data_IF_285153513140
#
_entry.id   IF_285153513140
#
_cell.length_a   1.000
_cell.length_b   1.000
_cell.length_c   1.000
_cell.angle_alpha   90.00
_cell.angle_beta   90.00
_cell.angle_gamma   90.00
#
_symmetry.space_group_name_H-M   'P 1'
#
loop_
_entity.id
_entity.type
_entity.pdbx_description
1 polymer ?
#
# COMPACT_ATOMS: atom_id res chain seq x y z
N UNK A 1 -33.08 -7.63 -9.01
CA UNK A 1 -31.95 -7.14 -9.71
C UNK A 1 -31.22 -8.33 -10.60
N UNK A 2 -30.73 -8.36 -11.75
CA UNK A 2 -30.07 -9.42 -12.23
C UNK A 2 -28.98 -9.94 -11.56
N UNK A 3 -28.40 -10.98 -11.48
CA UNK A 3 -26.86 -10.91 -11.04
C UNK A 3 -25.94 -10.06 -11.98
N UNK A 4 -25.89 -9.86 -13.05
CA UNK A 4 -25.26 -9.20 -14.35
C UNK A 4 -25.59 -7.74 -13.99
N UNK A 5 -26.29 -7.56 -12.89
CA UNK A 5 -26.14 -5.41 -12.77
C UNK A 5 -25.53 -5.18 -11.66
N UNK A 6 -24.54 -6.17 -11.29
CA UNK A 6 -23.71 -5.25 -9.93
C UNK A 6 -23.07 -5.46 -10.28
N UNK A 7 -22.14 -4.07 -10.03
CA UNK A 7 -20.95 -2.77 -10.05
C UNK A 7 -20.23 -4.09 -9.13
N UNK A 8 -18.59 -4.31 -10.03
CA UNK A 8 -17.46 -4.81 -9.30
C UNK A 8 -16.79 -3.69 -8.67
N UNK A 9 -16.37 -4.18 -7.54
CA UNK A 9 -15.76 -3.07 -7.11
C UNK A 9 -14.66 -4.12 -6.09
N UNK A 10 -12.88 -3.65 -6.46
CA UNK A 10 -12.24 -4.23 -6.13
C UNK A 10 -11.61 -3.09 -5.23
N UNK A 11 -11.09 -4.03 -3.57
CA UNK A 11 -10.69 -3.60 -2.56
C UNK A 11 -9.23 -3.91 -2.46
N UNK A 12 -8.02 -3.46 -1.95
CA UNK A 12 -6.93 -4.06 -1.39
C UNK A 12 -7.29 -4.79 0.01
N UNK A 13 -6.22 -5.34 0.13
CA UNK A 13 -6.14 -6.27 1.61
C UNK A 13 -4.75 -6.88 2.14
N UNK A 14 -4.43 -6.24 2.79
CA UNK A 14 -3.04 -6.62 3.33
C UNK A 14 -1.69 -6.80 2.18
N UNK A 15 -1.18 -6.39 2.06
CA UNK A 15 0.02 -7.17 1.05
C UNK A 15 0.80 -7.84 1.82
N UNK A 16 2.10 -9.03 1.48
CA UNK A 16 2.60 -9.44 1.72
C UNK A 16 3.61 -9.53 1.20
N UNK A 17 4.54 -8.77 0.67
CA UNK A 17 5.63 -8.43 0.12
C UNK A 17 6.93 -9.04 0.72
N UNK A 18 7.89 -9.44 0.51
CA UNK A 18 9.63 -9.50 0.49
C UNK A 18 10.08 -8.49 1.55
N UNK A 19 9.66 -7.10 1.10
CA UNK A 19 9.74 -6.63 2.35
C UNK A 19 8.55 -4.82 2.69
N UNK A 20 7.66 -5.42 2.78
CA UNK A 20 6.71 -4.85 3.43
C UNK A 20 5.07 -5.14 3.71
N UNK A 21 4.71 -4.71 4.96
CA UNK A 21 3.37 -5.48 4.96
C UNK A 21 2.12 -4.49 4.99
N UNK A 22 1.99 -3.05 3.68
CA UNK A 22 1.71 -2.33 3.83
C UNK A 22 0.43 -2.73 3.17
N UNK A 23 -0.81 -2.56 3.87
CA UNK A 23 -1.95 -2.12 3.37
C UNK A 23 -3.10 -1.47 4.35
N UNK A 24 -3.05 -0.29 4.82
CA UNK A 24 -4.15 0.12 5.39
C UNK A 24 -5.61 0.83 5.49
N UNK A 25 -6.21 -0.13 4.12
CA UNK A 25 -7.60 -0.22 3.72
C UNK A 25 -8.16 -0.66 4.49
N UNK A 26 -7.72 -1.75 4.52
CA UNK A 26 -9.22 -2.75 5.76
C UNK A 26 -8.23 -3.52 6.92
N UNK A 27 -7.03 -3.15 6.96
CA UNK A 27 -6.24 -3.92 8.17
C UNK A 27 -5.38 -2.62 8.50
N UNK A 28 -5.27 -2.84 10.17
CA UNK A 28 -4.15 -1.53 10.80
C UNK A 28 -3.00 -2.21 10.69
N UNK A 29 -2.10 -2.52 9.27
CA UNK A 29 -0.70 -3.66 9.38
C UNK A 29 0.52 -2.72 9.83
N UNK A 30 0.18 -0.97 9.04
CA UNK A 30 1.20 -0.06 9.61
C UNK A 30 1.52 -0.15 11.11
N UNK A 31 0.28 0.63 11.74
CA UNK A 31 0.17 0.58 13.43
C UNK A 31 0.55 -0.19 13.85
N UNK A 32 -0.09 -1.82 13.27
CA UNK A 32 0.49 -3.11 14.09
C UNK A 32 2.11 -3.09 14.10
N UNK A 33 2.53 -3.40 12.88
CA UNK A 33 3.99 -3.38 12.60
C UNK A 33 4.85 -1.99 13.55
N UNK A 34 4.25 -1.21 13.34
CA UNK A 34 5.19 -0.28 14.47
C UNK A 34 4.55 -0.47 15.59
N UNK A 35 3.66 -0.61 16.28
CA UNK A 35 3.90 -1.28 18.01
C UNK A 35 4.32 -2.59 18.17
N UNK A 36 4.41 -3.27 17.23
CA UNK A 36 5.65 -4.45 17.41
C UNK A 36 7.19 -4.64 17.17
N UNK A 37 7.29 -3.16 16.57
CA UNK A 37 8.81 -3.09 16.02
C UNK A 37 9.40 -2.37 17.36
N UNK A 38 8.42 -1.61 17.79
CA UNK A 38 8.88 -0.94 19.27
C UNK A 38 9.05 -1.93 20.00
N UNK A 39 8.04 -2.89 20.48
CA UNK A 39 8.79 -3.82 21.18
C UNK A 39 9.50 -4.48 21.14
N UNK A 40 10.04 -5.10 20.05
CA UNK A 40 11.24 -5.98 19.95
C UNK A 40 12.38 -5.23 19.75
N UNK A 41 12.60 -4.39 18.84
CA UNK A 41 13.52 -3.34 19.00
C UNK A 41 14.14 -1.78 19.41
N UNK A 42 13.04 -1.82 21.03
CA UNK A 42 13.23 -0.49 21.31
C UNK A 42 13.08 0.77 20.94
N UNK A 43 12.13 1.02 19.09
CA UNK A 43 12.22 2.04 18.76
C UNK A 43 10.55 2.45 19.30
N UNK A 44 10.73 3.69 18.66
CA UNK A 44 9.73 4.75 19.11
C UNK A 44 8.72 4.80 17.69
N UNK A 45 8.34 4.02 17.20
CA UNK A 45 7.71 4.49 15.40
C UNK A 45 6.17 4.98 15.78
N UNK A 46 5.76 5.83 15.03
CA UNK A 46 4.26 6.17 14.62
C UNK A 46 3.99 5.61 13.56
N UNK A 47 2.22 5.62 13.20
CA UNK A 47 2.02 5.32 11.70
C UNK A 47 2.82 6.70 10.62
N UNK A 48 2.99 7.61 11.46
CA UNK A 48 3.38 9.17 10.69
C UNK A 48 5.05 8.94 10.47
N UNK A 49 5.85 7.81 10.81
CA UNK A 49 6.93 7.80 10.64
C UNK A 49 7.24 6.68 9.31
N UNK A 50 6.20 6.38 8.71
CA UNK A 50 5.81 5.37 7.37
C UNK A 50 5.96 6.02 6.57
N UNK A 51 6.99 7.03 6.04
CA UNK A 51 6.97 8.33 4.71
C UNK A 51 7.10 7.31 3.58
N UNK A 52 7.49 5.93 2.96
CA UNK A 52 7.46 4.91 1.74
C UNK A 52 6.47 3.77 2.32
N UNK A 53 5.69 3.34 1.20
CA UNK A 53 5.11 2.08 1.02
C UNK A 53 6.28 0.77 1.39
N UNK A 54 7.68 0.94 1.18
CA UNK A 54 8.74 0.33 1.15
C UNK A 54 9.40 0.34 2.43
N UNK A 55 9.46 -0.51 3.63
CA UNK A 55 9.52 -0.42 5.11
C UNK A 55 11.11 0.26 4.77
N UNK A 56 12.51 -0.57 4.08
CA UNK A 56 13.76 -0.26 3.95
C UNK A 56 13.50 1.21 4.32
N UNK A 57 12.99 1.94 3.70
CA UNK A 57 12.83 3.70 3.45
C UNK A 57 12.56 4.27 4.63
N UNK A 58 11.86 3.55 5.91
CA UNK A 58 11.76 4.07 6.72
C UNK A 58 12.48 3.90 8.16
N UNK A 59 12.29 5.25 9.10
CA UNK A 59 13.28 4.95 10.33
C UNK A 59 13.27 3.64 11.04
N UNK A 60 13.95 3.00 11.57
CA UNK A 60 14.28 2.04 12.33
C UNK A 60 14.40 0.69 11.44
N UNK A 61 14.28 0.37 10.13
CA UNK A 61 13.47 -1.00 9.42
C UNK A 61 15.16 -1.32 9.37
N UNK A 62 15.76 -0.79 8.55
CA UNK A 62 17.22 -1.01 8.09
C UNK A 62 17.49 -1.24 6.99
N UNK A 63 18.78 -1.88 6.37
CA UNK A 63 18.78 -2.25 4.99
C UNK A 63 17.26 -3.23 4.58
N UNK A 64 17.53 -3.23 3.30
CA UNK A 64 16.53 -3.93 2.65
C UNK A 64 16.73 -5.12 3.00
N UNK A 65 17.76 -6.32 3.20
CA UNK A 65 17.98 -7.40 3.70
C UNK A 65 17.51 -7.68 5.28
N UNK A 66 18.01 -6.72 6.67
CA UNK A 66 17.40 -6.40 7.58
C UNK A 66 15.64 -6.14 7.65
N UNK A 67 15.08 -5.50 6.55
CA UNK A 67 13.52 -5.54 6.47
C UNK A 67 13.17 -6.29 6.62
N UNK A 68 13.55 -7.22 5.37
CA UNK A 68 13.13 -8.91 4.82
C UNK A 68 12.78 -9.53 5.89
N UNK A 69 13.81 -9.89 7.20
CA UNK A 69 14.04 -10.23 8.13
C UNK A 69 13.35 -9.87 9.21
N UNK A 70 12.94 -8.39 9.50
CA UNK A 70 11.86 -8.07 10.32
C UNK A 70 10.67 -8.31 9.94
N UNK A 71 10.05 -8.54 9.03
CA UNK A 71 9.14 -8.50 7.88
C UNK A 71 8.78 -10.03 8.24
N UNK A 72 9.24 -10.60 7.83
CA UNK A 72 9.83 -12.21 8.54
C UNK A 72 8.97 -12.76 9.38
N UNK A 73 9.72 -12.03 10.44
CA UNK A 73 9.36 -11.84 12.08
C UNK A 73 8.40 -11.64 12.20
N UNK A 74 8.14 -10.41 12.12
CA UNK A 74 6.35 -9.46 12.62
C UNK A 74 5.41 -10.64 11.65
N UNK A 75 5.27 -11.29 10.45
CA UNK A 75 4.40 -11.94 9.97
C UNK A 75 4.18 -13.33 10.52
N UNK A 76 5.09 -13.90 11.65
CA UNK A 76 4.59 -14.84 12.16
C UNK A 76 4.31 -14.56 13.79
N UNK A 77 4.59 -13.13 14.37
CA UNK A 77 3.94 -12.97 15.57
C UNK A 77 2.53 -13.03 15.55
N UNK A 78 2.11 -12.94 16.91
CA UNK A 78 0.69 -12.67 16.93
C UNK A 78 0.07 -11.30 16.59
N UNK A 79 1.12 -10.51 16.56
CA UNK A 79 0.34 -9.28 15.99
C UNK A 79 -0.04 -9.38 14.77
N UNK A 80 0.85 -9.88 13.91
CA UNK A 80 0.20 -9.92 12.57
C UNK A 80 -1.25 -10.56 12.29
N UNK A 81 -1.20 -11.67 13.17
CA UNK A 81 -2.33 -12.37 13.44
C UNK A 81 -3.47 -11.75 13.95
N UNK A 82 -3.32 -10.77 14.83
CA UNK A 82 -4.33 -10.02 15.74
C UNK A 82 -4.37 -8.19 14.63
N UNK A 83 -4.00 -8.36 13.86
CA UNK A 83 -4.03 -7.16 13.40
C UNK A 83 -5.65 -6.62 13.37
N UNK A 84 -5.59 -5.60 14.02
CA UNK A 84 -7.01 -4.77 13.64
C UNK A 84 -7.74 -4.45 12.31
N UNK A 85 -8.99 -4.36 12.52
CA UNK A 85 -9.39 -3.90 10.71
C UNK A 85 -9.36 -2.18 11.28
N UNK A 86 -9.26 -1.65 9.93
CA UNK A 86 -9.62 -0.14 9.80
C UNK A 86 -10.76 0.29 10.16
N UNK A 87 -10.36 1.52 10.93
CA UNK A 87 -11.93 2.55 11.57
C UNK A 87 -13.13 2.50 10.39
N UNK A 88 -14.16 2.29 10.73
CA UNK A 88 -15.26 2.24 9.68
C UNK A 88 -15.14 1.13 8.02
N UNK A 89 -14.03 0.02 8.27
CA UNK A 89 -13.87 -0.78 7.59
C UNK A 89 -15.14 -1.68 7.13
N UNK A 90 -15.79 -2.55 8.65
CA UNK A 90 -16.71 -3.30 8.34
C UNK A 90 -18.27 -2.35 7.80
N UNK A 91 -18.35 -0.99 8.06
CA UNK A 91 -19.34 -0.53 8.04
C UNK A 91 -19.41 0.12 6.37
N UNK A 92 -18.20 0.56 5.98
CA UNK A 92 -17.66 1.00 4.66
C UNK A 92 -18.57 -0.78 3.85
N UNK A 93 -17.48 -1.81 4.01
CA UNK A 93 -17.61 -2.56 3.17
C UNK A 93 -19.61 -3.14 3.49
N UNK A 94 -20.10 -3.02 4.47
CA UNK A 94 -21.81 -3.27 4.20
C UNK A 94 -22.22 -2.03 3.61
N UNK A 95 -21.82 -0.94 3.71
CA UNK A 95 -22.39 0.06 2.85
C UNK A 95 -22.58 -0.31 1.99
N UNK A 96 -21.35 -0.77 1.07
CA UNK A 96 -20.96 -0.83 -0.29
C UNK A 96 -21.69 -1.76 -0.96
N UNK A 97 -22.16 -3.12 -0.09
CA UNK A 97 -23.04 -4.44 -0.18
C UNK A 97 -24.57 -3.75 -0.11
N UNK A 98 -25.06 -2.94 0.57
CA UNK A 98 -25.91 -2.15 0.48
C UNK A 98 -26.51 -1.30 -0.59
N UNK A 99 -25.47 -1.03 -1.17
CA UNK A 99 -25.83 0.02 -2.54
C UNK A 99 -25.77 -0.91 -3.76
N UNK A 100 -25.60 -2.24 -3.71
CA UNK A 100 -25.77 -3.18 -4.57
C UNK A 100 -24.59 -3.57 -4.85
N UNK A 101 -23.57 -3.13 -4.78
CA UNK A 101 -21.91 -3.54 -5.50
C UNK A 101 -21.53 -4.85 -5.31
N UNK A 102 -20.60 -5.78 -5.97
CA UNK A 102 -19.98 -7.06 -5.76
C UNK A 102 -18.74 -6.84 -5.24
N UNK A 103 -18.29 -6.81 -4.48
CA UNK A 103 -16.61 -7.01 -3.41
C UNK A 103 -16.19 -8.04 -3.77
N UNK A 104 -15.01 -7.39 -4.25
CA UNK A 104 -14.20 -8.68 -4.44
C UNK A 104 -12.37 -8.19 -3.81
N UNK A 105 -11.27 -8.88 -3.44
CA UNK A 105 -10.35 -8.72 -3.07
C UNK A 105 -8.96 -8.51 -4.22
N UNK A 106 -8.23 -7.91 -4.28
CA UNK A 106 -7.19 -7.87 -5.18
C UNK A 106 -5.87 -7.63 -4.20
N UNK A 107 -5.28 -8.91 -3.91
CA UNK A 107 -4.10 -7.83 -2.85
C UNK A 107 -3.15 -8.81 -3.69
N UNK A 108 -1.40 -8.18 -3.22
CA UNK A 108 -0.13 -8.67 -3.80
C UNK A 108 0.47 -9.58 -2.94
N UNK A 109 -0.71 -10.45 -2.11
CA UNK A 109 -0.14 -11.84 -1.42
C UNK A 109 0.10 -12.69 -2.43
N UNK A 110 1.05 -13.64 -1.92
CA UNK A 110 1.49 -14.70 -2.45
C UNK A 110 -0.12 -16.22 -2.10
N UNK A 111 -0.65 -16.60 -2.90
CA UNK A 111 -1.80 -17.55 -2.73
C UNK A 111 -1.45 -18.67 -1.36
N UNK A 112 0.22 -19.14 -1.27
CA UNK A 112 0.12 -19.57 0.19
C UNK A 112 -0.56 -18.55 1.58
N UNK A 113 -0.58 -17.41 1.40
CA UNK A 113 -1.11 -16.69 2.82
C UNK A 113 -2.55 -16.85 2.72
N UNK A 114 -3.25 -17.35 1.89
CA UNK A 114 -4.85 -17.50 1.75
C UNK A 114 -5.56 -17.91 3.04
N UNK A 115 -4.77 -18.74 3.59
CA UNK A 115 -5.43 -19.66 4.85
C UNK A 115 -5.65 -18.42 5.87
N UNK A 116 -4.52 -17.43 6.26
CA UNK A 116 -4.56 -16.21 7.12
C UNK A 116 -5.47 -15.32 7.11
N UNK A 117 -5.59 -15.21 5.57
CA UNK A 117 -6.60 -14.21 4.95
C UNK A 117 -8.21 -14.40 4.96
N UNK A 118 -8.44 -15.76 4.54
CA UNK A 118 -9.58 -15.93 4.71
C UNK A 118 -9.98 -16.49 6.37
N UNK A 119 -9.03 -16.50 7.22
CA UNK A 119 -9.32 -16.48 8.93
C UNK A 119 -9.61 -14.89 8.77
N UNK A 120 -8.93 -14.10 8.52
CA UNK A 120 -9.02 -12.47 9.30
C UNK A 120 -10.64 -12.17 8.70
N UNK A 121 -10.63 -12.53 7.27
CA UNK A 121 -12.06 -11.74 6.40
C UNK A 121 -13.39 -12.78 7.29
N UNK A 122 -13.00 -14.02 7.55
CA UNK A 122 -14.47 -14.61 8.54
C UNK A 122 -15.08 -14.11 10.04
N UNK A 123 -13.41 -13.55 10.76
CA UNK A 123 -13.48 -12.68 11.25
C UNK A 123 -13.79 -11.09 11.83
N UNK A 124 -13.62 -10.72 10.62
CA UNK A 124 -13.97 -9.27 10.79
C UNK A 124 -15.00 -8.83 9.93
N UNK A 125 -15.19 -9.62 8.52
CA UNK A 125 -15.86 -9.56 7.21
C UNK A 125 -16.84 -10.53 7.02
N UNK A 126 -17.86 -11.40 7.80
CA UNK A 126 -17.78 -12.79 7.77
C UNK A 126 -19.06 -12.54 6.70
N UNK A 127 -18.95 -13.17 5.22
CA UNK A 127 -19.99 -13.26 4.08
C UNK A 127 -20.12 -12.15 3.35
N UNK A 128 -19.26 -10.58 3.90
CA UNK A 128 -19.35 -9.39 3.22
C UNK A 128 -18.76 -9.79 1.27
N UNK A 129 -17.33 -10.64 1.57
CA UNK A 129 -16.65 -10.45 0.15
C UNK A 129 -16.89 -11.83 -0.56
N UNK A 130 -17.01 -11.38 -2.02
CA UNK A 130 -17.63 -12.30 -2.53
C UNK A 130 -16.06 -13.73 -3.52
N UNK A 131 -14.58 -12.57 -3.49
CA UNK A 131 -13.63 -13.19 -3.94
C UNK A 131 -12.72 -12.68 -3.35
N UNK A 132 -11.08 -13.64 -3.60
CA UNK A 132 -10.09 -12.86 -3.06
C UNK A 132 -9.27 -13.31 -4.09
N UNK A 133 -8.54 -12.36 -5.04
CA UNK A 133 -7.68 -12.70 -5.71
C UNK A 133 -6.06 -12.49 -5.06
N UNK A 134 -5.28 -13.49 -5.30
CA UNK A 134 -3.98 -12.95 -4.92
C UNK A 134 -3.05 -12.89 -6.26
N UNK A 135 -2.13 -11.79 -6.00
CA UNK A 135 -1.57 -11.84 -7.16
C UNK A 135 0.37 -12.76 -7.45
N UNK A 136 0.74 -12.32 -6.12
CA UNK A 136 1.55 -12.79 -5.33
C UNK A 136 2.96 -11.93 -6.37
N UNK A 137 3.00 -10.79 -6.85
CA UNK A 137 3.49 -10.00 -7.34
C UNK A 137 5.17 -9.82 -6.61
N UNK A 138 5.11 -9.80 -5.34
CA UNK A 138 6.74 -9.84 -4.27
C UNK A 138 6.90 -11.26 -3.88
N UNK A 139 6.43 -12.25 -4.50
CA UNK A 139 7.03 -13.64 -4.32
C UNK A 139 8.53 -13.75 -4.57
N UNK A 140 9.14 -13.83 -3.99
CA UNK A 140 10.56 -14.11 -4.11
C UNK A 140 10.98 -15.75 -3.98
N UNK A 141 12.17 -16.09 -4.68
CA UNK A 141 12.50 -17.61 -3.99
C UNK A 141 12.80 -17.69 -2.44
N UNK A 142 12.17 -18.30 -1.97
CA UNK A 142 12.76 -18.56 -0.76
C UNK A 142 14.44 -19.14 -0.22
N UNK A 143 15.17 -18.42 -1.20
CA UNK A 143 16.50 -19.18 -1.12
C UNK A 143 17.43 -18.39 -1.57
N UNK A 144 16.58 -17.09 -2.18
CA UNK A 144 17.41 -15.95 -2.57
C UNK A 144 17.73 -14.60 -1.79
N UNK A 145 18.97 -14.55 -1.80
CA UNK A 145 18.77 -12.68 -1.29
C UNK A 145 18.09 -12.22 -1.72
N UNK A 146 18.28 -10.88 -1.31
CA UNK A 146 17.55 -9.71 -1.61
C UNK A 146 17.86 -10.05 -3.41
N UNK A 147 16.80 -10.28 -4.10
CA UNK A 147 17.05 -10.35 -5.52
C UNK A 147 17.39 -8.94 -6.35
N UNK A 148 18.40 -9.06 -7.19
CA UNK A 148 18.72 -8.04 -8.48
C UNK A 148 17.21 -6.57 -8.61
N UNK A 149 17.20 -5.61 -9.18
CA UNK A 149 16.42 -4.84 -9.41
C UNK A 149 15.74 -5.42 -10.46
N UNK A 150 14.66 -5.22 -10.77
CA UNK A 150 13.37 -5.87 -11.84
C UNK A 150 13.72 -5.49 -13.14
N UNK A 151 14.79 -5.45 -13.45
CA UNK A 151 15.65 -5.02 -15.04
C UNK A 151 16.42 -6.42 -15.31
N UNK A 152 16.46 -7.35 -14.29
CA UNK A 152 16.78 -8.89 -14.64
C UNK A 152 15.78 -9.38 -15.66
N UNK A 153 16.15 -8.90 -17.07
CA UNK A 153 15.27 -9.70 -18.51
C UNK A 153 14.77 -11.36 -18.40
N UNK A 154 14.65 -12.02 -17.19
CA UNK A 154 14.42 -13.47 -16.88
C UNK A 154 12.86 -13.87 -16.01
N UNK A 155 12.68 -12.93 -15.33
CA UNK A 155 11.26 -12.61 -14.46
C UNK A 155 9.79 -13.16 -15.44
N UNK A 156 9.49 -14.05 -14.97
CA UNK A 156 8.04 -14.65 -15.74
C UNK A 156 7.16 -13.24 -15.16
N UNK A 157 6.45 -12.78 -16.32
CA UNK A 157 5.84 -12.03 -16.13
C UNK A 157 4.58 -12.30 -15.21
N UNK A 158 5.11 -11.50 -13.77
CA UNK A 158 4.05 -11.19 -12.68
C UNK A 158 2.81 -10.87 -12.96
N UNK A 159 1.66 -11.37 -12.49
CA UNK A 159 0.55 -10.47 -12.47
C UNK A 159 0.26 -9.40 -11.70
N UNK A 160 0.18 -8.74 -12.42
CA UNK A 160 -0.19 -6.85 -11.81
C UNK A 160 -1.43 -7.13 -11.11
N UNK A 161 -1.82 -6.08 -10.19
CA UNK A 161 -3.19 -5.30 -10.03
C UNK A 161 -4.03 -4.87 -11.33
N UNK A 162 -3.22 -3.94 -11.58
CA UNK A 162 -4.55 -3.73 -12.92
C UNK A 162 -4.55 -5.01 -14.10
N UNK A 163 -3.62 -6.36 -14.11
CA UNK A 163 -3.55 -7.39 -14.81
C UNK A 163 -5.37 -7.73 -14.39
N UNK A 164 -5.42 -7.90 -12.64
CA UNK A 164 -6.37 -8.43 -12.21
C UNK A 164 -7.57 -8.20 -12.80
N UNK A 165 -7.63 -6.05 -12.02
CA UNK A 165 -8.52 -5.44 -12.57
C UNK A 165 -9.48 -5.80 -13.69
N UNK A 166 -8.61 -5.94 -14.90
CA UNK A 166 -9.29 -6.25 -16.41
C UNK A 166 -9.90 -7.12 -16.50
N UNK A 167 -9.10 -8.30 -15.84
CA UNK A 167 -9.68 -9.76 -15.96
C UNK A 167 -11.26 -9.91 -15.22
N UNK A 168 -11.44 -9.49 -13.72
CA UNK A 168 -12.77 -9.46 -13.73
C UNK A 168 -13.69 -8.09 -13.67
N UNK A 169 -12.90 -7.36 -14.32
CA UNK A 169 -14.36 -6.22 -14.83
C UNK A 169 -14.45 -4.70 -13.85
N UNK A 170 -13.44 -4.97 -12.90
CA UNK A 170 -13.63 -3.89 -11.79
C UNK A 170 -13.47 -2.68 -12.82
N UNK A 171 -14.76 -2.05 -12.20
CA UNK A 171 -14.89 -0.84 -12.07
C UNK A 171 -14.89 0.43 -11.22
N UNK A 172 -14.19 0.24 -10.02
CA UNK A 172 -13.35 0.67 -9.32
C UNK A 172 -12.34 0.29 -8.72
N UNK A 173 -10.92 0.21 -8.10
CA UNK A 173 -10.63 -0.11 -6.68
C UNK A 173 -10.50 1.04 -5.42
N UNK A 174 -10.39 0.58 -4.59
CA UNK A 174 -9.89 0.93 -3.60
C UNK A 174 -8.72 0.75 -2.76
N UNK A 175 -7.24 1.48 -2.58
CA UNK A 175 -6.00 0.89 -2.37
C UNK A 175 -5.56 1.89 -1.93
N UNK A 176 -4.53 1.93 -0.82
CA UNK A 176 -3.82 2.99 -0.29
C UNK A 176 -2.00 3.00 -1.06
N UNK A 177 -1.75 2.17 -1.36
CA UNK A 177 -0.54 2.59 -2.39
C UNK A 177 -0.46 3.51 -3.56
N UNK A 178 -0.12 4.36 -3.43
CA UNK A 178 0.20 4.85 -4.58
C UNK A 178 0.99 4.79 -5.80
N UNK A 179 1.94 3.84 -6.38
CA UNK A 179 2.19 3.30 -7.29
C UNK A 179 0.93 2.02 -7.52
N UNK A 180 0.23 1.71 -7.24
CA UNK A 180 -1.09 0.79 -7.18
C UNK A 180 -2.21 1.76 -7.56
N UNK A 181 -2.30 2.77 -7.62
CA UNK A 181 -3.41 3.54 -8.05
C UNK A 181 -2.72 4.27 -9.25
N UNK A 182 -1.58 4.35 -9.71
CA UNK A 182 -0.93 5.16 -10.43
C UNK A 182 -1.19 4.38 -11.52
N UNK A 183 -0.86 2.75 -11.23
CA UNK A 183 -0.74 1.57 -12.26
C UNK A 183 -1.98 1.19 -12.58
N UNK A 184 -2.88 1.32 -11.59
CA UNK A 184 -4.43 0.70 -12.16
C UNK A 184 -5.45 2.09 -12.66
N UNK A 185 -5.50 2.86 -12.25
CA UNK A 185 -5.76 4.63 -12.79
C UNK A 185 -6.20 4.14 -14.65
N UNK A 186 -5.26 3.25 -14.98
CA UNK A 186 -5.43 3.22 -16.47
C UNK A 186 -6.71 2.26 -16.99
N UNK A 187 -7.01 1.25 -16.12
CA UNK A 187 -7.86 0.24 -16.40
C UNK A 187 -9.62 0.69 -15.20
N UNK A 188 -9.50 1.00 -14.30
CA UNK A 188 -10.53 1.21 -13.48
C UNK A 188 -10.26 2.79 -12.74
N UNK A 189 -11.23 3.53 -12.46
CA UNK A 189 -10.80 5.04 -11.47
C UNK A 189 -10.59 4.30 -10.20
N UNK A 190 -9.66 5.08 -9.06
CA UNK A 190 -9.19 4.53 -8.27
C UNK A 190 -9.55 5.50 -6.99
N UNK A 191 -9.96 5.02 -5.88
CA UNK A 191 -10.50 6.16 -4.84
C UNK A 191 -8.96 5.57 -3.73
N UNK A 192 -7.96 6.31 -3.95
CA UNK A 192 -6.79 6.05 -2.91
C UNK A 192 -7.15 6.65 -1.43
N UNK A 193 -7.05 5.83 -0.88
CA UNK A 193 -7.44 5.69 0.39
C UNK A 193 -6.85 6.17 1.56
N UNK A 194 -6.77 6.81 2.54
CA UNK A 194 -6.23 7.29 3.49
C UNK A 194 -5.65 8.70 3.30
N UNK A 195 -5.23 9.79 4.35
CA UNK A 195 -4.08 10.62 4.25
C UNK A 195 -2.73 10.16 5.25
N UNK A 196 -1.90 8.87 4.34
CA UNK A 196 -1.01 8.47 5.12
C UNK A 196 -0.13 9.25 4.45
N UNK A 197 1.41 8.84 5.03
CA UNK A 197 2.59 9.31 4.63
C UNK A 197 3.08 8.99 3.46
N UNK A 198 2.72 7.28 3.18
CA UNK A 198 3.15 6.85 2.49
C UNK A 198 2.31 6.80 0.92
N UNK A 199 1.33 7.19 0.93
CA UNK A 199 0.43 7.27 -0.04
C UNK A 199 0.66 9.17 -0.63
N UNK A 200 1.46 9.86 -0.16
CA UNK A 200 1.56 10.82 -0.58
C UNK A 200 3.03 11.03 -1.81
N UNK A 201 3.65 9.93 -2.07
CA UNK A 201 4.77 9.76 -2.90
C UNK A 201 4.73 8.56 -3.54
N UNK A 202 5.27 8.14 -4.16
CA UNK A 202 5.37 6.87 -4.93
C UNK A 202 6.78 6.33 -4.23
N UNK A 203 6.67 5.10 -3.97
CA UNK A 203 7.86 4.42 -3.32
C UNK A 203 8.29 3.71 -4.66
N UNK A 204 9.10 3.58 -5.69
CA UNK A 204 9.74 2.92 -6.29
C UNK A 204 10.71 1.65 -5.96
N UNK A 205 11.08 0.72 -6.77
CA UNK A 205 12.71 -0.08 -6.25
C UNK A 205 12.84 -0.52 -7.84
N UNK A 206 13.12 0.41 -8.40
CA UNK A 206 14.02 0.70 -9.53
C UNK A 206 15.28 0.71 -9.85
N UNK A 207 16.17 1.13 -8.93
CA UNK A 207 17.26 1.79 -9.05
C UNK A 207 18.43 1.56 -7.37
N UNK A 208 19.74 1.96 -7.11
CA UNK A 208 20.66 1.66 -6.25
C UNK A 208 19.66 2.95 -4.98
N UNK A 209 19.76 4.00 -5.49
CA UNK A 209 18.95 4.99 -4.60
C UNK A 209 17.79 4.72 -4.29
N UNK A 210 16.63 3.91 -4.61
CA UNK A 210 15.43 3.09 -4.48
C UNK A 210 15.95 2.09 -3.22
N UNK A 211 16.61 1.46 -2.96
CA UNK A 211 17.23 0.22 -1.86
C UNK A 211 18.03 0.84 -1.05
N UNK A 212 18.31 2.23 -0.81
CA UNK A 212 19.26 2.86 0.39
C UNK A 212 18.11 2.79 1.43
N UNK A 213 18.43 2.29 2.62
CA UNK A 213 17.31 2.64 3.65
C UNK A 213 17.36 4.06 4.49
N UNK A 214 16.31 4.19 5.52
CA UNK A 214 16.64 5.44 5.69
C UNK A 214 18.06 6.29 5.96
N UNK A 215 18.58 5.37 6.63
CA UNK A 215 19.89 5.93 7.38
C UNK A 215 20.80 6.30 6.45
N UNK A 216 20.68 5.13 5.53
CA UNK A 216 21.43 5.57 4.07
C UNK A 216 21.40 6.64 3.07
N UNK A 217 19.88 6.87 2.89
CA UNK A 217 19.32 8.00 2.43
C UNK A 217 19.53 9.28 2.64
N UNK A 218 19.26 9.02 4.42
CA UNK A 218 19.65 10.80 5.15
C UNK A 218 20.87 11.14 4.87
N UNK A 219 21.59 10.40 5.23
CA UNK A 219 23.70 10.99 4.98
C UNK A 219 23.92 11.07 3.31
N UNK A 220 22.88 10.50 2.56
CA UNK A 220 23.32 10.18 1.15
C UNK A 220 22.67 12.32 1.04
N UNK A 221 21.70 12.65 1.34
CA UNK A 221 20.35 13.82 1.36
C UNK A 221 21.29 15.15 2.21
N UNK A 222 22.41 14.63 3.20
CA UNK A 222 22.81 15.51 4.14
C UNK A 222 24.18 15.83 3.01
N UNK A 223 24.71 15.29 2.50
CA UNK A 223 26.17 15.46 1.56
C UNK A 223 25.58 16.27 0.29
N UNK A 224 24.50 15.81 0.09
CA UNK A 224 24.19 16.88 -1.21
C UNK A 224 23.54 17.90 -0.73
N UNK A 225 22.53 17.74 0.74
CA UNK A 225 22.39 19.17 0.88
C UNK A 225 24.02 20.27 0.87
N UNK A 226 24.57 20.11 1.96
CA UNK A 226 25.75 20.87 2.22
C UNK A 226 26.46 20.85 0.59
N UNK A 227 26.74 20.24 -0.29
CA UNK A 227 27.58 20.30 -1.53
C UNK A 227 26.73 21.68 -2.44
N UNK A 228 25.24 21.29 -2.69
CA UNK A 228 24.88 22.28 -2.98
C UNK A 228 24.46 23.56 -1.87
N UNK A 229 24.36 23.92 -1.17
CA UNK A 229 24.46 25.19 -0.26
C UNK A 229 25.71 25.97 -0.07
N UNK A 230 27.38 25.24 -0.30
CA UNK A 230 28.13 25.35 -1.11
C UNK A 230 28.31 25.82 -2.00
N UNK A 231 27.83 25.30 -3.01
CA UNK A 231 27.96 25.73 -4.64
C UNK A 231 26.85 26.92 -5.07
N UNK A 232 25.90 27.16 -4.20
CA UNK A 232 25.48 27.99 -4.38
C UNK A 232 25.53 29.48 -3.24
N UNK A 233 26.52 29.32 -2.31
CA UNK A 233 26.72 30.23 -1.62
C UNK A 233 25.25 30.46 -0.31
N UNK A 234 24.66 29.61 -0.01
CA UNK A 234 24.17 29.28 1.04
C UNK A 234 23.73 29.18 2.09
N UNK A 235 23.41 29.12 3.18
CA UNK A 235 22.99 28.45 4.81
C UNK A 235 22.14 27.35 4.14
N UNK A 236 22.82 26.43 4.85
CA UNK A 236 22.00 25.18 5.07
C UNK A 236 21.70 24.78 6.43
N UNK A 237 20.05 24.30 6.74
CA UNK A 237 19.51 24.16 7.83
C UNK A 237 19.35 22.07 7.72
N UNK A 238 19.14 21.65 9.04
CA UNK A 238 18.82 20.48 9.29
C UNK A 238 17.82 19.97 8.53
N UNK A 239 16.47 20.89 8.13
CA UNK A 239 14.84 20.88 7.47
C UNK A 239 15.51 20.25 6.00
N UNK A 240 16.86 20.83 5.67
CA UNK A 240 16.97 20.86 3.77
C UNK A 240 17.28 19.35 3.55
N UNK A 241 17.77 18.49 4.40
CA UNK A 241 17.78 16.83 4.39
C UNK A 241 17.21 16.37 5.55
N UNK A 242 17.11 16.77 6.66
CA UNK A 242 16.05 16.03 7.40
C UNK A 242 14.63 15.42 7.54
N UNK A 243 13.89 15.90 6.44
CA UNK A 243 12.78 15.81 5.93
C UNK A 243 12.96 15.91 4.13
N UNK A 244 13.29 15.27 3.74
CA UNK A 244 13.82 14.66 2.23
C UNK A 244 12.41 14.47 1.58
N UNK A 245 11.72 13.53 2.21
CA UNK A 245 10.68 13.37 1.59
C UNK A 245 9.23 14.06 1.42
N UNK A 246 9.52 15.02 2.00
CA UNK A 246 8.54 16.38 1.41
C UNK A 246 8.30 16.72 0.66
N UNK A 247 9.80 16.45 -0.48
CA UNK A 247 10.06 17.16 -1.86
C UNK A 247 9.50 16.23 -2.78
N UNK A 248 9.36 14.96 -2.33
CA UNK A 248 9.01 13.64 -3.35
C UNK A 248 6.98 13.86 -3.25
N UNK A 249 7.01 14.70 -2.24
CA UNK A 249 5.12 14.57 -2.45
C UNK A 249 4.26 14.83 -3.72
N UNK A 250 3.91 13.66 -4.04
CA UNK A 250 3.05 13.95 -5.40
C UNK A 250 1.47 15.38 -5.03
N UNK A 251 1.99 16.55 -5.26
CA UNK A 251 1.13 17.60 -5.02
C UNK A 251 -0.92 17.66 -5.51
N UNK A 252 -0.72 16.87 -6.99
CA UNK A 252 -1.59 16.83 -7.24
C UNK A 252 -2.00 15.72 -8.58
N UNK A 253 -3.03 15.30 -7.63
CA UNK A 253 -3.57 13.20 -8.27
C UNK A 253 -3.54 13.07 -9.68
N UNK A 254 -2.95 12.49 -10.53
CA UNK A 254 -3.57 12.25 -12.08
C UNK A 254 -4.66 12.50 -12.30
N UNK A 255 -5.47 12.48 -13.21
CA UNK A 255 -6.82 11.85 -13.50
C UNK A 255 -7.38 10.53 -13.40
N UNK A 256 -8.65 10.06 -12.76
CA UNK A 256 -8.71 9.22 -13.00
C UNK A 256 -8.54 8.05 -11.11
N UNK A 257 -7.67 9.03 -10.25
CA UNK A 257 -7.48 8.47 -9.24
C UNK A 257 -8.08 9.76 -8.21
N UNK A 258 -9.03 9.80 -7.20
CA UNK A 258 -9.57 10.30 -6.32
C UNK A 258 -8.86 10.24 -4.47
N UNK A 259 -8.82 11.01 -3.93
CA UNK A 259 -8.32 10.80 -2.36
C UNK A 259 -9.13 10.54 -1.64
N UNK A 260 -9.78 9.60 -1.42
CA UNK A 260 -10.66 9.18 0.13
C UNK A 260 -10.08 8.95 1.38
N UNK A 261 -10.01 9.83 2.65
CA UNK A 261 -9.54 9.77 3.62
C UNK A 261 -9.83 8.84 4.85
N UNK A 262 -10.69 8.23 4.24
CA UNK A 262 -11.77 7.72 5.50
C UNK A 262 -12.96 6.15 4.54
N UNK A 263 -13.37 5.30 5.14
CA UNK A 263 -14.53 4.75 4.57
C UNK A 263 -15.65 5.77 4.66
N UNK A 264 -16.18 6.54 5.20
CA UNK A 264 -17.15 7.84 5.10
C UNK A 264 -16.53 8.50 3.65
N UNK A 265 -15.96 9.33 3.28
CA UNK A 265 -15.34 9.69 2.35
C UNK A 265 -15.63 8.70 0.86
N UNK A 266 -15.34 7.50 1.79
CA UNK A 266 -15.22 6.23 -0.08
C UNK A 266 -16.83 6.54 -0.14
N UNK A 267 -17.49 6.09 0.70
CA UNK A 267 -19.08 5.90 0.28
C UNK A 267 -19.57 7.03 0.17
N UNK A 268 -19.26 8.28 0.45
CA UNK A 268 -20.20 9.73 0.15
C UNK A 268 -19.59 9.98 -1.39
N UNK A 269 -18.68 9.43 -2.05
CA UNK A 269 -17.76 9.31 -3.30
C UNK A 269 -19.22 8.47 -4.17
N UNK A 270 -18.83 7.43 -3.38
CA UNK A 270 -19.97 6.04 -4.25
C UNK A 270 -20.91 6.72 -4.63
N UNK A 271 -22.04 7.48 -3.80
CA UNK A 271 -23.23 8.21 -3.27
C UNK A 271 -23.38 9.62 -4.94
N UNK A 272 -22.20 10.11 -4.89
CA UNK A 272 -22.37 10.79 -5.20
C UNK A 272 -22.59 11.10 -6.97
N UNK A 273 -22.78 12.20 -7.56
CA UNK A 273 -23.22 12.39 -8.91
C UNK A 273 -22.04 12.05 -9.46
N UNK A 274 -20.94 12.29 -9.51
CA UNK A 274 -19.74 12.61 -10.30
C UNK A 274 -18.97 11.20 -9.67
N UNK A 275 -19.06 10.18 -9.14
CA UNK A 275 -18.53 8.39 -8.75
C UNK A 275 -20.16 7.95 -9.47
N UNK A 276 -21.25 8.20 -9.52
CA UNK A 276 -21.98 7.56 -10.09
C UNK A 276 -22.10 7.20 -11.99
N UNK A 277 -21.79 8.28 -12.05
CA UNK A 277 -21.20 9.28 -13.40
C UNK A 277 -19.94 7.92 -13.94
N UNK A 278 -19.36 8.62 -13.27
CA UNK A 278 -17.37 7.38 -13.00
C UNK A 278 -17.79 5.81 -13.32
N UNK A 279 -19.01 5.35 -12.75
CA UNK A 279 -19.24 4.15 -12.41
C UNK A 279 -19.71 3.61 -13.78
N UNK A 280 -20.19 4.62 -14.36
CA UNK A 280 -21.36 4.43 -15.58
C UNK A 280 -22.81 4.20 -15.34
N UNK A 281 -23.08 4.43 -14.00
CA UNK A 281 -24.39 4.05 -13.34
C UNK A 281 -25.58 5.37 -13.86
N UNK A 282 -25.41 5.99 -14.66
CA UNK A 282 -26.21 7.21 -15.69
C UNK A 282 -27.39 5.93 -16.10
#
# INVERSE_FOLDING_TARGET
>A
MSPDRQVLIAVDMVSQAAYNYDDDVLCRTNETAATWHNLHYGTNLTIDDFHYYHYWKNPGWGSPTETLNKVREFSKSEHFTNTPPIEGALEGIQALKYLGYRLEIVTARALRHQHGTEMWLDKHLPGLIDKVHYTGEFEHNPNAAVPPPPNGSGDSKKLTKADILKTIGAKALIDDSLPNALLCSKVAPILLFGDYQWNKRPSFDENARDRMSYSERLRWEQVEAKHRAEKNGIAVEESDWNKWWDRENLHVLPPGITRAKSWAHVIEWFKSEEGQKTLGQE
#
